data_IF_082097450025
#
_entry.id   IF_082097450025
#
_cell.length_a   1.000
_cell.length_b   1.000
_cell.length_c   1.000
_cell.angle_alpha   90.00
_cell.angle_beta   90.00
_cell.angle_gamma   90.00
#
_symmetry.space_group_name_H-M   'P 1'
#
loop_
_entity.id
_entity.type
_entity.pdbx_description
1 polymer ?
#
# COMPACT_ATOMS: atom_id res chain seq x y z
N UNK A 1 -1.47 2.20 7.46
CA UNK A 1 -1.73 1.55 6.80
C UNK A 1 -1.92 -0.38 7.11
N UNK A 2 -3.01 -1.17 6.29
CA UNK A 2 -3.14 -2.11 7.12
C UNK A 2 -2.04 -3.37 6.00
N UNK A 3 -1.31 -4.26 6.87
CA UNK A 3 -0.29 -4.97 6.68
C UNK A 3 -0.83 -5.74 5.36
N UNK A 4 -0.03 -5.94 4.18
CA UNK A 4 -0.37 -7.05 3.43
C UNK A 4 -1.24 -8.46 3.87
N UNK A 5 -0.50 -9.16 4.91
CA UNK A 5 -0.64 -10.38 5.51
C UNK A 5 -2.70 -9.89 6.07
N UNK A 6 -3.12 -8.85 6.31
CA UNK A 6 -4.33 -8.14 7.09
C UNK A 6 -5.09 -7.88 5.40
N UNK A 7 -4.75 -7.02 4.63
CA UNK A 7 -5.52 -7.42 3.25
C UNK A 7 -5.32 -8.67 2.28
N UNK A 8 -4.72 -9.62 2.76
CA UNK A 8 -4.76 -10.98 2.39
C UNK A 8 -5.83 -11.91 2.91
N UNK A 9 -5.71 -12.00 4.13
CA UNK A 9 -6.50 -11.95 5.16
C UNK A 9 -8.09 -11.47 5.15
N UNK A 10 -8.38 -10.06 4.68
CA UNK A 10 -9.64 -9.75 4.31
C UNK A 10 -10.52 -10.10 3.17
N UNK A 11 -9.60 -10.20 2.12
CA UNK A 11 -9.50 -10.91 0.70
C UNK A 11 -10.30 -12.54 0.70
N UNK A 12 -9.70 -13.19 1.77
CA UNK A 12 -9.89 -14.81 1.83
C UNK A 12 -11.11 -14.72 2.80
N UNK A 13 -11.37 -13.66 3.74
CA UNK A 13 -12.89 -13.95 4.38
C UNK A 13 -13.82 -13.30 3.37
N UNK A 14 -13.60 -12.29 2.80
CA UNK A 14 -15.00 -11.71 1.70
C UNK A 14 -14.96 -12.98 0.58
N UNK A 15 -14.25 -13.95 0.42
CA UNK A 15 -14.65 -15.38 -0.17
C UNK A 15 -14.78 -16.49 0.36
N UNK A 16 -15.02 -16.53 1.86
CA UNK A 16 -15.41 -17.44 2.56
C UNK A 16 -14.45 -18.67 2.52
N UNK A 17 -12.80 -18.05 2.22
CA UNK A 17 -11.90 -19.26 2.46
C UNK A 17 -11.05 -19.67 3.54
N UNK A 18 -11.15 -20.65 4.08
CA UNK A 18 -10.30 -21.40 5.32
C UNK A 18 -11.13 -21.08 6.60
N UNK A 19 -12.43 -20.72 6.29
CA UNK A 19 -13.39 -20.83 7.50
C UNK A 19 -13.49 -22.55 8.15
N UNK A 20 -13.15 -22.36 9.30
CA UNK A 20 -13.21 -23.49 10.04
C UNK A 20 -13.97 -23.82 11.15
N UNK A 21 -14.15 -24.87 12.06
CA UNK A 21 -14.18 -25.25 13.47
C UNK A 21 -12.73 -25.05 14.40
N UNK A 22 -12.88 -23.97 15.58
CA UNK A 22 -12.01 -24.33 16.40
C UNK A 22 -12.51 -24.63 17.80
N UNK A 23 -11.55 -25.57 18.77
CA UNK A 23 -12.66 -25.46 20.03
C UNK A 23 -11.23 -25.11 21.06
N UNK A 24 -11.67 -24.44 21.94
CA UNK A 24 -10.76 -23.60 22.70
C UNK A 24 -11.36 -24.24 24.27
N UNK A 25 -10.28 -25.19 25.29
CA UNK A 25 -10.79 -25.61 26.46
C UNK A 25 -10.07 -24.93 27.43
N UNK A 26 -10.77 -24.40 28.10
CA UNK A 26 -10.57 -23.70 29.52
C UNK A 26 -9.72 -24.02 30.73
N UNK A 27 -8.38 -24.17 31.06
CA UNK A 27 -8.10 -24.69 31.74
C UNK A 27 -7.57 -23.49 32.83
N UNK A 28 -9.28 -23.85 33.99
CA UNK A 28 -9.03 -22.52 34.61
C UNK A 28 -8.06 -22.05 35.46
N UNK A 29 -7.62 -23.10 36.06
CA UNK A 29 -6.54 -22.65 37.15
C UNK A 29 -4.67 -22.05 36.67
N UNK A 30 -4.96 -21.93 35.51
CA UNK A 30 -3.56 -22.11 34.61
C UNK A 30 -3.79 -20.74 33.57
N UNK A 31 -5.31 -20.23 33.59
CA UNK A 31 -5.54 -18.90 33.15
C UNK A 31 -5.05 -17.80 34.21
N UNK A 32 -4.05 -16.56 33.62
CA UNK A 32 -3.02 -16.13 34.24
C UNK A 32 -3.77 -14.32 33.71
N UNK A 33 -4.06 -12.95 34.73
CA UNK A 33 -3.99 -11.97 33.64
C UNK A 33 -3.16 -11.67 32.63
N UNK A 34 -3.33 -11.54 32.10
CA UNK A 34 -2.74 -10.72 30.68
C UNK A 34 -2.79 -11.56 29.53
N UNK A 35 -3.22 -13.14 29.90
CA UNK A 35 -2.99 -14.03 28.71
C UNK A 35 -3.86 -14.12 27.36
N UNK A 36 -3.89 -14.47 26.26
CA UNK A 36 -4.25 -13.84 25.30
C UNK A 36 -5.66 -15.47 24.12
N UNK A 37 -6.40 -14.68 23.62
CA UNK A 37 -6.82 -15.62 22.69
C UNK A 37 -6.63 -14.46 21.31
N UNK A 38 -5.97 -15.08 20.20
CA UNK A 38 -6.39 -14.24 19.38
C UNK A 38 -7.21 -15.15 18.31
N UNK A 39 -8.34 -14.25 17.92
CA UNK A 39 -9.23 -14.91 16.69
C UNK A 39 -9.19 -14.39 16.00
N UNK A 40 -8.89 -14.60 14.97
CA UNK A 40 -8.68 -14.18 13.11
C UNK A 40 -7.51 -12.82 13.58
N UNK A 41 -6.67 -12.72 14.11
CA UNK A 41 -5.93 -11.49 14.11
C UNK A 41 -6.36 -10.34 14.94
N UNK A 42 -7.36 -10.61 15.76
CA UNK A 42 -7.94 -9.90 17.09
C UNK A 42 -7.38 -10.68 18.39
N UNK A 43 -6.67 -9.95 19.38
CA UNK A 43 -6.12 -10.24 20.28
C UNK A 43 -7.49 -9.68 21.41
N UNK A 44 -7.99 -11.18 21.78
CA UNK A 44 -8.52 -11.36 22.96
C UNK A 44 -8.12 -11.25 24.55
N UNK A 45 -7.66 -10.11 25.46
CA UNK A 45 -7.03 -10.24 26.44
C UNK A 45 -7.77 -10.79 28.06
N UNK A 46 -7.53 -11.96 28.34
CA UNK A 46 -7.77 -12.17 29.55
C UNK A 46 -7.81 -11.07 30.85
N UNK A 47 -8.49 -10.62 31.49
CA UNK A 47 -8.22 -9.86 32.77
C UNK A 47 -9.09 -10.42 34.25
N UNK A 48 -8.33 -10.32 35.43
CA UNK A 48 -9.23 -10.31 36.35
C UNK A 48 -9.54 -9.09 37.17
N UNK A 49 -9.54 -7.97 36.64
CA UNK A 49 -10.41 -6.71 37.08
C UNK A 49 -11.18 -6.47 36.61
N UNK A 50 -12.01 -5.15 36.24
CA UNK A 50 -12.95 -4.60 35.53
C UNK A 50 -12.30 -4.47 34.34
N UNK A 51 -13.27 -4.79 32.68
CA UNK A 51 -12.65 -4.34 31.65
C UNK A 51 -12.61 -2.91 31.24
N UNK A 52 -11.10 -2.66 31.08
CA UNK A 52 -11.61 -0.88 30.53
C UNK A 52 -11.57 -0.76 29.51
N UNK A 53 -11.75 -1.82 28.13
CA UNK A 53 -11.96 -1.85 27.02
C UNK A 53 -12.91 -3.02 26.91
N UNK A 54 -14.31 -2.35 26.17
CA UNK A 54 -15.49 -3.29 25.95
C UNK A 54 -15.32 -4.16 25.21
N UNK A 55 -14.14 -3.91 23.87
CA UNK A 55 -14.33 -4.93 22.93
C UNK A 55 -12.67 -5.47 22.77
N UNK A 56 -11.75 -5.35 23.88
CA UNK A 56 -10.55 -6.32 23.82
C UNK A 56 -10.37 -7.18 24.76
N UNK A 57 -11.16 -6.86 25.98
CA UNK A 57 -11.12 -7.83 27.21
C UNK A 57 -11.85 -8.33 27.41
N UNK A 58 -11.65 -10.18 28.14
CA UNK A 58 -13.20 -10.78 28.68
C UNK A 58 -12.57 -11.14 30.35
N UNK A 59 -13.35 -10.92 31.42
CA UNK A 59 -13.21 -11.00 32.57
C UNK A 59 -12.35 -12.73 33.39
N UNK A 60 -11.97 -12.78 33.57
CA UNK A 60 -12.05 -14.22 34.28
C UNK A 60 -12.68 -14.01 35.43
N UNK A 61 -13.91 -15.02 35.87
CA UNK A 61 -14.68 -15.26 36.61
C UNK A 61 -14.19 -16.49 37.61
N UNK A 62 -15.35 -17.06 38.73
CA UNK A 62 -14.87 -18.00 39.65
C UNK A 62 -14.54 -19.29 39.09
N UNK A 63 -14.78 -19.61 37.45
CA UNK A 63 -14.62 -20.77 37.11
C UNK A 63 -14.78 -20.80 35.78
N UNK A 64 -14.17 -22.09 35.20
CA UNK A 64 -14.17 -22.11 33.37
C UNK A 64 -15.25 -21.74 32.79
N UNK A 65 -16.80 -22.30 32.96
CA UNK A 65 -18.01 -21.89 32.77
C UNK A 65 -17.83 -20.39 32.28
N UNK A 66 -18.10 -19.73 33.20
CA UNK A 66 -18.24 -18.10 33.47
C UNK A 66 -17.32 -17.31 32.75
N UNK A 67 -16.07 -17.95 32.72
CA UNK A 67 -14.99 -17.44 32.14
C UNK A 67 -14.50 -17.67 30.56
N UNK A 68 -15.33 -18.91 30.31
CA UNK A 68 -15.87 -19.02 28.33
C UNK A 68 -17.16 -18.26 28.17
N UNK A 69 -18.18 -18.23 29.29
CA UNK A 69 -19.46 -17.09 28.46
C UNK A 69 -18.52 -16.32 28.51
N UNK A 70 -18.00 -15.18 29.34
CA UNK A 70 -17.45 -14.17 28.85
C UNK A 70 -16.80 -13.73 27.73
N UNK A 71 -16.23 -15.05 27.50
CA UNK A 71 -15.37 -15.03 26.26
C UNK A 71 -15.63 -14.97 24.63
N UNK A 72 -17.32 -15.77 24.51
CA UNK A 72 -17.74 -16.66 23.95
C UNK A 72 -18.63 -14.67 23.70
N UNK A 73 -18.91 -14.25 24.82
CA UNK A 73 -20.16 -12.99 24.36
C UNK A 73 -18.89 -11.64 23.91
N UNK A 74 -17.64 -11.76 24.19
CA UNK A 74 -16.73 -11.03 23.60
C UNK A 74 -16.61 -11.38 21.89
N UNK A 75 -16.71 -12.57 21.79
CA UNK A 75 -16.51 -13.07 20.82
C UNK A 75 -17.61 -12.40 19.21
N UNK A 76 -18.70 -12.70 20.09
CA UNK A 76 -19.85 -12.69 19.50
C UNK A 76 -20.30 -11.05 19.61
N UNK A 77 -19.51 -10.00 20.65
CA UNK A 77 -19.58 -9.01 19.89
C UNK A 77 -18.91 -8.20 19.24
N UNK A 78 -17.47 -8.83 19.00
CA UNK A 78 -16.77 -8.21 18.20
C UNK A 78 -16.97 -8.62 16.73
N UNK A 79 -17.53 -10.40 16.82
CA UNK A 79 -17.57 -10.69 15.26
C UNK A 79 -18.94 -10.62 15.17
N UNK A 80 -20.43 -10.18 15.35
CA UNK A 80 -21.72 -9.71 15.09
C UNK A 80 -21.92 -9.74 13.67
N UNK A 81 -23.17 -10.26 13.47
CA UNK A 81 -23.25 -10.98 11.84
C UNK A 81 -23.14 -10.39 10.86
N UNK A 82 -21.96 -9.55 10.38
CA UNK A 82 -21.35 -9.45 9.26
C UNK A 82 -20.05 -10.02 8.98
N UNK A 83 -19.49 -10.79 10.10
CA UNK A 83 -18.12 -11.50 9.91
C UNK A 83 -18.11 -13.10 9.57
N UNK A 84 -19.47 -13.49 9.73
CA UNK A 84 -19.59 -14.38 9.57
C UNK A 84 -19.02 -15.76 10.73
N UNK A 85 -18.10 -14.87 11.74
CA UNK A 85 -18.07 -15.75 12.99
C UNK A 85 -19.18 -15.84 14.02
N UNK A 86 -18.86 -17.03 14.48
CA UNK A 86 -20.05 -17.12 15.76
C UNK A 86 -19.22 -17.68 16.76
N UNK A 87 -19.28 -18.01 17.95
CA UNK A 87 -19.38 -18.41 19.33
C UNK A 87 -20.07 -19.32 19.84
N UNK A 88 -19.85 -20.34 20.42
CA UNK A 88 -20.70 -20.74 21.91
C UNK A 88 -19.74 -21.18 22.40
N UNK A 89 -20.45 -21.27 24.40
CA UNK A 89 -19.25 -21.36 25.21
C UNK A 89 -20.46 -22.87 25.97
N UNK A 90 -19.90 -23.98 26.54
CA UNK A 90 -20.17 -24.99 27.12
C UNK A 90 -19.15 -25.41 28.00
N UNK A 91 -19.23 -25.52 29.87
CA UNK A 91 -18.96 -25.71 30.80
C UNK A 91 -17.24 -25.61 30.62
N UNK A 92 -16.83 -24.24 30.28
CA UNK A 92 -15.10 -23.91 29.89
C UNK A 92 -14.60 -24.45 29.06
N UNK A 93 -15.88 -24.99 27.35
CA UNK A 93 -15.29 -25.25 26.19
C UNK A 93 -15.94 -24.21 25.30
N UNK A 94 -14.86 -23.32 24.43
CA UNK A 94 -15.75 -22.44 23.45
C UNK A 94 -15.20 -23.04 22.00
N UNK A 95 -16.35 -23.12 21.41
CA UNK A 95 -16.16 -23.43 20.21
C UNK A 95 -16.73 -22.19 18.98
N UNK A 96 -15.54 -21.90 18.70
CA UNK A 96 -15.80 -20.66 17.66
C UNK A 96 -15.98 -21.25 15.80
N UNK A 97 -16.99 -20.99 15.21
CA UNK A 97 -17.54 -21.33 14.00
C UNK A 97 -17.22 -20.47 13.09
N UNK A 98 -16.27 -20.43 12.04
CA UNK A 98 -15.98 -19.41 10.62
C UNK A 98 -15.12 -18.73 10.81
N UNK A 99 -13.93 -19.28 12.03
CA UNK A 99 -12.61 -18.46 12.36
C UNK A 99 -12.14 -19.38 11.35
N UNK A 100 -10.89 -18.68 10.56
CA UNK A 100 -10.08 -19.28 9.74
C UNK A 100 -8.61 -19.37 10.58
N UNK A 101 -8.17 -18.67 11.75
CA UNK A 101 -7.35 -19.21 12.80
C UNK A 101 -7.47 -18.64 14.17
N UNK A 102 -7.70 -19.23 15.05
CA UNK A 102 -7.52 -19.53 16.41
C UNK A 102 -6.12 -19.53 17.10
N UNK A 103 -5.25 -18.91 18.01
CA UNK A 103 -4.30 -18.61 18.18
C UNK A 103 -4.32 -18.17 19.83
N UNK A 104 -3.11 -18.78 20.90
CA UNK A 104 -3.33 -18.82 21.96
C UNK A 104 -1.96 -18.51 22.63
N UNK A 105 -1.93 -17.50 23.54
CA UNK A 105 -0.45 -17.16 24.34
C UNK A 105 0.15 -18.13 25.14
N UNK A 106 -1.11 -18.38 26.00
CA UNK A 106 -1.07 -20.02 26.99
C UNK A 106 -1.67 -20.74 26.96
N UNK A 107 -0.83 -21.88 25.79
CA UNK A 107 -1.19 -23.14 25.44
C UNK A 107 -1.65 -24.26 26.93
N UNK A 108 -1.49 -23.98 28.14
CA UNK A 108 -1.97 -24.46 29.12
C UNK A 108 -3.38 -23.70 29.81
N UNK A 109 -3.51 -22.68 29.55
CA UNK A 109 -4.74 -21.99 30.27
C UNK A 109 -5.70 -21.89 29.00
N UNK A 110 -5.46 -21.83 27.71
CA UNK A 110 -6.23 -21.93 26.74
C UNK A 110 -5.81 -23.10 25.97
N UNK A 111 -6.15 -23.92 25.92
CA UNK A 111 -5.93 -25.34 25.03
C UNK A 111 -6.84 -25.48 23.51
N UNK A 112 -6.24 -25.17 22.51
CA UNK A 112 -6.69 -25.48 21.08
C UNK A 112 -6.81 -26.76 21.33
N UNK A 113 -8.02 -27.89 21.63
CA UNK A 113 -8.31 -28.93 22.06
C UNK A 113 -8.68 -29.41 20.34
N UNK A 114 -9.51 -28.97 18.98
CA UNK A 114 -9.28 -29.08 17.81
C UNK A 114 -9.53 -27.97 17.09
N UNK A 115 -8.94 -28.06 15.76
CA UNK A 115 -9.23 -27.25 14.80
C UNK A 115 -9.17 -27.72 13.58
N UNK A 116 -10.46 -27.70 12.75
CA UNK A 116 -10.29 -27.36 11.80
C UNK A 116 -10.48 -26.42 10.13
N UNK A 117 -10.01 -26.42 9.53
CA UNK A 117 -9.71 -25.45 8.32
C UNK A 117 -10.49 -25.68 7.37
N UNK A 118 -11.77 -25.57 6.61
CA UNK A 118 -11.35 -25.89 5.18
C UNK A 118 -10.52 -25.83 4.29
N UNK A 119 -9.97 -26.72 3.60
CA UNK A 119 -8.83 -26.93 2.59
C UNK A 119 -8.96 -25.15 1.63
N UNK A 120 -8.29 -24.34 1.74
CA UNK A 120 -8.13 -23.55 0.80
C UNK A 120 -8.27 -24.01 -0.93
N UNK A 121 -9.38 -23.47 -1.42
CA UNK A 121 -9.46 -24.47 -3.03
C UNK A 121 -7.61 -24.17 -3.97
N UNK A 122 -7.61 -25.06 -4.67
CA UNK A 122 -5.89 -25.09 -4.87
C UNK A 122 -5.52 -24.44 -5.49
N UNK A 123 -6.09 -23.01 -5.62
CA UNK A 123 -5.86 -22.14 -6.64
C UNK A 123 -6.02 -20.70 -5.64
N UNK A 124 -6.12 -20.48 -4.41
CA UNK A 124 -5.97 -19.27 -3.80
C UNK A 124 -4.58 -19.17 -3.14
N UNK A 125 -3.36 -20.08 -3.28
CA UNK A 125 -2.05 -19.52 -3.47
C UNK A 125 -1.44 -18.08 -4.21
N UNK A 126 -2.63 -18.06 -5.67
CA UNK A 126 -2.32 -16.79 -6.04
C UNK A 126 -2.84 -15.55 -5.42
N UNK A 127 -3.38 -15.95 -4.44
CA UNK A 127 -4.43 -14.22 -3.83
C UNK A 127 -2.71 -13.17 -3.60
N UNK A 128 -2.13 -13.46 -2.78
CA UNK A 128 -0.67 -12.54 -2.93
C UNK A 128 0.20 -12.08 -3.74
N UNK A 129 0.18 -13.00 -5.19
CA UNK A 129 0.28 -12.52 -6.64
C UNK A 129 -0.83 -11.38 -7.12
N UNK A 130 -2.24 -11.52 -6.91
CA UNK A 130 -3.06 -10.52 -6.89
C UNK A 130 -2.93 -9.47 -6.35
N UNK A 131 -3.28 -9.77 -5.05
CA UNK A 131 -2.73 -8.15 -4.11
C UNK A 131 -1.30 -8.01 -5.32
N UNK A 132 -0.26 -8.21 -5.38
CA UNK A 132 0.93 -7.37 -5.93
C UNK A 132 0.67 -6.90 -7.43
N UNK A 133 -0.53 -7.49 -8.11
CA UNK A 133 -0.73 -7.00 -9.28
C UNK A 133 -1.86 -5.99 -9.40
N UNK A 134 -2.89 -6.05 -8.36
CA UNK A 134 -3.79 -4.72 -8.24
C UNK A 134 -2.58 -3.85 -7.36
N UNK A 135 -1.52 -4.13 -6.81
CA UNK A 135 -0.87 -2.59 -6.61
C UNK A 135 -0.42 -2.21 -7.64
N UNK A 136 0.52 -2.61 -8.22
CA UNK A 136 0.55 -2.61 -9.72
C UNK A 136 -0.16 -1.83 -10.46
N UNK A 137 -1.03 -2.16 -10.58
CA UNK A 137 -2.63 -1.78 -11.43
C UNK A 137 -3.15 -0.31 -11.04
N UNK A 138 -2.86 0.21 -9.59
CA UNK A 138 -3.22 1.29 -8.79
C UNK A 138 -2.06 1.77 -9.28
N UNK A 139 -1.21 1.74 -9.12
CA UNK A 139 0.44 2.43 -9.47
C UNK A 139 0.47 3.16 -10.33
N UNK A 140 -0.04 2.23 -11.49
CA UNK A 140 -0.26 3.05 -13.23
C UNK A 140 -1.31 4.35 -13.30
N UNK A 141 -2.26 3.86 -12.73
CA UNK A 141 -3.57 4.93 -12.70
C UNK A 141 -3.02 6.01 -11.58
N UNK A 142 -2.28 5.96 -10.52
CA UNK A 142 -1.73 7.34 -10.51
C UNK A 142 -0.81 7.81 -10.69
N UNK A 143 0.11 7.39 -11.34
CA UNK A 143 1.23 7.73 -11.87
C UNK A 143 0.59 8.62 -12.97
N UNK A 144 -0.05 8.32 -13.71
CA UNK A 144 -0.66 8.71 -14.92
C UNK A 144 -1.17 10.29 -14.30
N UNK A 145 -2.09 10.04 -13.50
CA UNK A 145 -2.72 11.47 -12.80
C UNK A 145 -1.84 12.04 -12.14
N UNK A 146 -0.77 11.31 -11.41
CA UNK A 146 0.39 12.32 -10.20
C UNK A 146 1.40 12.83 -11.80
N UNK A 147 1.31 13.04 -13.11
CA UNK A 147 2.52 13.20 -13.80
C UNK A 147 1.16 14.81 -14.05
N UNK A 148 -0.13 13.92 -14.36
CA UNK A 148 -0.65 15.78 -14.71
C UNK A 148 -0.92 16.40 -13.25
N UNK A 149 -0.72 16.21 -12.29
CA UNK A 149 -0.81 16.81 -11.36
C UNK A 149 0.96 17.22 -10.67
N UNK A 150 0.91 18.46 -11.13
CA UNK A 150 2.12 18.82 -10.55
C UNK A 150 3.11 17.90 -9.61
N UNK A 151 3.65 17.20 -9.52
CA UNK A 151 4.38 16.98 -8.03
C UNK A 151 4.21 16.89 -6.68
N UNK A 152 3.49 15.85 -6.38
CA UNK A 152 3.38 15.52 -4.94
C UNK A 152 4.42 16.30 -3.99
N UNK A 153 3.87 17.68 -3.57
CA UNK A 153 5.01 18.43 -2.69
C UNK A 153 5.50 17.54 -1.22
N UNK A 154 6.71 17.89 -1.04
CA UNK A 154 6.91 17.50 0.54
C UNK A 154 6.33 17.90 1.48
N UNK A 155 5.96 17.31 2.94
CA UNK A 155 5.96 17.37 3.92
C UNK A 155 6.67 17.94 4.80
N UNK A 156 5.77 19.38 4.67
CA UNK A 156 6.97 20.60 6.20
C UNK A 156 6.30 20.89 7.49
N UNK A 157 6.95 20.62 8.17
CA UNK A 157 6.61 20.87 9.73
C UNK A 157 7.19 22.81 9.92
N UNK A 158 5.97 23.48 10.58
CA UNK A 158 6.68 24.62 11.20
C UNK A 158 6.34 24.74 12.34
N UNK A 159 7.43 24.32 13.10
CA UNK A 159 6.88 25.03 14.60
C UNK A 159 7.00 26.27 15.35
N UNK A 160 6.15 26.75 15.71
CA UNK A 160 5.97 28.15 16.28
C UNK A 160 6.36 28.15 17.09
N UNK A 161 7.40 28.92 18.01
CA UNK A 161 7.85 29.03 19.28
C UNK A 161 7.87 30.42 19.62
N UNK A 162 7.25 31.63 19.87
CA UNK A 162 7.29 32.84 19.89
C UNK A 162 7.26 33.35 18.86
N UNK A 163 6.55 33.58 17.85
CA UNK A 163 6.85 33.87 16.74
C UNK A 163 6.72 35.87 16.89
N UNK A 164 8.04 36.14 16.97
CA UNK A 164 7.97 37.91 17.07
C UNK A 164 7.56 38.43 15.82
N UNK A 165 7.62 40.18 15.80
CA UNK A 165 6.56 40.33 14.80
C UNK A 165 8.14 40.74 13.73
N UNK A 166 7.62 41.05 12.01
CA UNK A 166 8.94 40.89 11.07
C UNK A 166 9.62 39.06 11.31
N UNK A 167 9.37 38.30 11.83
CA UNK A 167 9.45 36.43 11.25
C UNK A 167 8.59 36.09 10.37
N UNK A 168 9.21 35.63 9.86
CA UNK A 168 8.74 35.07 8.42
C UNK A 168 8.58 33.50 7.62
N UNK A 169 7.79 33.14 7.61
CA UNK A 169 7.59 31.68 6.71
C UNK A 169 7.62 32.09 5.04
N UNK A 170 8.51 31.57 4.09
CA UNK A 170 8.41 31.74 2.93
C UNK A 170 8.03 29.87 2.42
N UNK A 171 7.02 30.15 1.38
CA UNK A 171 6.62 28.87 0.94
C UNK A 171 6.56 29.19 -0.45
N UNK A 172 7.24 28.51 -1.08
CA UNK A 172 7.35 28.33 -3.08
C UNK A 172 7.38 29.88 -3.16
N UNK A 173 8.24 30.96 -2.90
CA UNK A 173 8.88 32.40 -3.23
C UNK A 173 7.30 33.14 -2.82
N UNK A 174 6.72 32.69 -2.05
CA UNK A 174 5.49 33.37 -1.31
C UNK A 174 5.71 33.87 0.80
N UNK A 175 6.42 34.73 0.67
CA UNK A 175 6.44 35.44 2.25
C UNK A 175 4.65 35.69 3.01
N UNK A 176 5.01 34.93 3.95
CA UNK A 176 3.88 35.21 5.03
C UNK A 176 4.85 36.15 5.96
N UNK A 177 4.27 36.72 6.85
CA UNK A 177 4.88 38.06 7.28
C UNK A 177 4.22 37.62 8.98
N UNK A 178 4.68 37.09 10.05
CA UNK A 178 4.28 37.88 11.27
C UNK A 178 4.12 39.20 11.77
N UNK A 179 2.68 39.62 12.09
CA UNK A 179 2.36 41.14 12.27
C UNK A 179 1.81 41.28 13.71
N UNK A 180 1.90 42.47 14.48
CA UNK A 180 1.56 42.98 15.79
C UNK A 180 -0.29 42.63 14.90
N UNK A 181 -1.37 42.03 16.19
CA UNK A 181 -2.71 42.54 15.63
C UNK A 181 -3.04 43.89 15.34
N UNK A 182 -2.12 44.89 15.92
CA UNK A 182 -2.76 46.21 15.76
C UNK A 182 -2.18 46.85 14.16
N UNK A 183 -1.39 46.49 14.02
CA UNK A 183 -0.49 46.53 12.69
C UNK A 183 -0.88 45.87 10.66
N UNK A 184 -1.24 44.81 11.48
CA UNK A 184 -1.95 43.73 10.10
C UNK A 184 -2.99 43.90 9.42
N UNK A 185 -2.69 44.50 7.98
CA UNK A 185 -4.16 44.69 6.93
C UNK A 185 -3.74 43.67 5.78
N UNK A 186 -2.92 43.08 5.72
CA UNK A 186 -2.35 42.56 4.45
C UNK A 186 -2.91 40.84 4.24
N UNK A 187 -3.31 40.15 2.67
CA UNK A 187 -3.35 39.32 2.26
C UNK A 187 -2.42 38.25 2.69
N UNK A 188 -1.03 38.78 3.13
CA UNK A 188 0.19 37.74 3.40
C UNK A 188 0.80 38.07 4.76
N UNK A 189 0.00 38.50 5.56
CA UNK A 189 0.59 38.70 7.03
C UNK A 189 -0.49 37.55 7.75
N UNK A 190 0.14 36.72 8.85
CA UNK A 190 -0.35 36.14 9.92
C UNK A 190 -0.28 37.18 11.22
N UNK A 191 -1.73 37.33 11.85
CA UNK A 191 -1.19 37.81 12.85
C UNK A 191 -0.61 37.05 14.33
N UNK A 192 0.18 37.60 14.80
CA UNK A 192 0.92 36.61 15.92
C UNK A 192 0.37 37.01 16.88
N UNK A 193 -0.01 36.72 17.64
CA UNK A 193 -0.92 37.02 19.35
C UNK A 193 0.12 36.92 20.53
N UNK A 194 1.14 36.05 20.29
CA UNK A 194 2.29 35.58 21.21
C UNK A 194 1.74 34.80 22.12
N UNK A 195 0.73 33.78 21.09
CA UNK A 195 0.89 32.07 22.04
C UNK A 195 1.18 31.63 20.69
N UNK A 196 1.89 30.13 20.74
CA UNK A 196 2.37 29.46 20.13
C UNK A 196 1.49 28.87 19.40
N UNK A 197 0.20 28.23 20.00
CA UNK A 197 -0.68 27.61 19.50
C UNK A 197 -1.79 28.17 18.51
N UNK A 198 -1.97 29.68 19.00
CA UNK A 198 -2.88 30.71 18.20
C UNK A 198 -2.13 31.36 17.02
N UNK A 199 -0.91 31.66 17.23
CA UNK A 199 0.02 31.64 16.22
C UNK A 199 0.21 30.56 15.00
N UNK A 200 0.25 29.57 15.26
CA UNK A 200 0.03 28.17 14.63
C UNK A 200 -1.15 28.17 14.04
N UNK A 201 -2.47 29.17 14.53
CA UNK A 201 -3.70 28.73 13.77
C UNK A 201 -4.07 29.56 12.78
N UNK A 202 -3.42 30.97 13.37
CA UNK A 202 -3.44 31.96 12.83
C UNK A 202 -2.51 31.61 11.08
N UNK A 203 -1.19 31.19 11.24
CA UNK A 203 -0.62 31.09 9.96
C UNK A 203 -0.97 29.95 8.82
N UNK A 204 -1.73 28.86 9.57
CA UNK A 204 -2.80 27.51 8.82
C UNK A 204 -3.84 28.87 8.29
N UNK A 205 -4.55 29.78 8.89
CA UNK A 205 -5.73 30.41 8.14
C UNK A 205 -5.05 30.98 7.24
N UNK A 206 -4.05 31.67 6.99
CA UNK A 206 -3.17 32.25 5.97
C UNK A 206 -2.99 32.09 4.67
N UNK A 207 -1.92 30.51 5.00
CA UNK A 207 -2.02 29.54 4.41
C UNK A 207 -2.93 29.15 3.11
N UNK A 208 -4.20 28.63 4.14
CA UNK A 208 -5.03 28.21 2.94
C UNK A 208 -5.74 29.00 2.59
N UNK A 209 -5.80 30.37 2.98
CA UNK A 209 -6.52 31.79 2.36
C UNK A 209 -5.74 31.75 0.93
N UNK A 210 -4.68 32.48 0.98
CA UNK A 210 -3.37 32.43 -0.17
C UNK A 210 -3.42 31.26 -0.85
N UNK A 211 -3.52 29.88 -0.80
CA UNK A 211 -3.16 28.93 -1.54
C UNK A 211 -4.23 28.21 -1.89
N UNK A 212 -5.85 28.66 -1.23
CA UNK A 212 -7.13 27.90 -1.77
C UNK A 212 -7.29 27.72 -3.39
N UNK A 213 -6.55 28.90 -3.73
CA UNK A 213 -6.76 29.45 -5.14
C UNK A 213 -6.59 28.94 -6.34
N UNK A 214 -5.12 28.57 -5.95
CA UNK A 214 -3.83 28.15 -7.45
C UNK A 214 -3.17 27.07 -7.02
N UNK A 215 -2.63 26.57 -6.04
CA UNK A 215 -1.07 26.07 -5.94
C UNK A 215 -1.37 24.39 -5.32
N UNK A 216 -2.57 24.27 -4.92
CA UNK A 216 -2.66 22.89 -4.13
C UNK A 216 -2.13 22.76 -2.88
N UNK A 217 -1.22 23.62 -2.06
CA UNK A 217 -0.78 23.73 -1.21
C UNK A 217 -2.04 23.77 -0.07
N UNK A 218 -1.64 23.41 1.02
CA UNK A 218 -2.99 23.37 2.15
C UNK A 218 -2.07 23.34 3.45
N UNK A 219 -2.43 23.77 4.34
CA UNK A 219 -2.09 23.37 6.14
C UNK A 219 -3.27 22.79 7.13
N UNK A 220 -2.55 22.84 8.02
CA UNK A 220 -3.18 22.08 9.26
C UNK A 220 -2.45 22.18 10.82
N UNK A 221 -2.85 22.63 11.79
CA UNK A 221 -1.99 22.93 12.98
C UNK A 221 -2.78 22.13 14.64
N UNK A 222 -1.91 21.20 14.64
CA UNK A 222 -2.09 20.56 16.19
C UNK A 222 -0.98 21.66 16.95
N UNK A 223 -1.77 22.03 18.59
CA UNK A 223 -0.74 23.17 18.75
C UNK A 223 0.13 23.75 18.33
N UNK A 224 1.13 24.47 18.60
CA UNK A 224 2.25 24.58 18.63
C UNK A 224 2.50 24.45 16.63
N UNK A 225 2.50 23.48 16.41
CA UNK A 225 3.21 22.74 14.71
C UNK A 225 2.09 23.20 13.71
N UNK A 226 2.62 23.79 12.82
CA UNK A 226 1.81 23.62 11.36
C UNK A 226 2.61 22.74 10.62
N UNK A 227 1.69 21.69 10.14
CA UNK A 227 1.85 21.04 8.75
C UNK A 227 1.27 21.69 8.04
N UNK A 228 2.35 21.86 6.54
CA UNK A 228 2.22 22.51 5.08
C UNK A 228 2.44 20.89 3.87
N UNK A 229 1.38 21.12 3.37
CA UNK A 229 1.12 20.09 2.59
C UNK A 229 1.71 20.50 1.07
N UNK A 230 1.96 19.68 -0.07
CA UNK A 230 2.12 20.19 -1.51
C UNK A 230 2.73 21.61 -1.98
N UNK A 231 3.73 22.34 -1.05
CA UNK A 231 4.71 22.79 -1.08
C UNK A 231 6.04 22.35 -1.76
N UNK A 232 6.82 22.59 -2.56
CA UNK A 232 7.71 22.50 -3.17
C UNK A 232 9.07 22.97 -2.27
N UNK A 233 8.98 24.28 -1.83
CA UNK A 233 10.05 24.97 -0.93
C UNK A 233 9.20 25.62 0.71
N UNK A 234 9.77 25.17 1.73
CA UNK A 234 8.99 26.02 2.77
C UNK A 234 10.84 26.37 3.38
N UNK A 235 10.98 27.79 3.83
CA UNK A 235 12.17 28.26 4.25
C UNK A 235 11.32 29.40 5.63
N UNK A 236 12.02 29.51 6.97
CA UNK A 236 11.68 30.58 7.93
C UNK A 236 12.82 31.57 8.39
N UNK A 237 12.73 32.65 8.19
CA UNK A 237 13.49 33.72 9.33
C UNK A 237 14.46 33.32 10.39
N UNK A 238 13.78 32.35 11.12
CA UNK A 238 14.20 32.06 12.38
C UNK A 238 14.37 30.48 12.42
N UNK A 239 15.41 30.02 12.64
CA UNK A 239 15.43 28.42 13.25
C UNK A 239 15.38 28.13 14.43
N UNK A 240 14.96 29.13 15.19
CA UNK A 240 14.28 29.08 16.69
C UNK A 240 12.58 29.46 16.83
N UNK A 241 12.43 30.78 16.46
CA UNK A 241 10.89 31.03 16.48
C UNK A 241 9.83 30.49 15.87
N UNK A 242 10.33 30.00 14.09
CA UNK A 242 9.62 29.52 13.38
C UNK A 242 10.75 28.50 12.66
N UNK A 243 10.61 26.86 13.62
CA UNK A 243 11.97 26.06 13.07
C UNK A 243 10.85 25.26 12.14
N UNK A 244 11.66 25.50 10.93
CA UNK A 244 11.46 24.22 9.71
C UNK A 244 11.83 22.95 9.30
N UNK A 245 11.06 22.30 9.71
CA UNK A 245 11.50 21.12 9.08
C UNK A 245 11.18 19.98 7.99
N UNK A 246 12.05 19.68 7.20
CA UNK A 246 11.02 19.11 5.83
C UNK A 246 10.77 17.28 6.68
N UNK A 247 9.90 16.85 6.81
CA UNK A 247 9.80 15.44 6.39
C UNK A 247 9.87 15.07 5.03
N UNK A 248 10.49 14.29 4.51
CA UNK A 248 10.37 13.47 3.57
C UNK A 248 9.71 12.22 4.14
N UNK A 249 8.77 12.25 3.70
CA UNK A 249 7.50 10.75 4.14
C UNK A 249 8.55 10.30 3.26
N UNK A 250 9.51 8.88 3.54
CA UNK A 250 10.45 8.26 3.21
C UNK A 250 9.71 7.11 3.03
N UNK A 251 7.93 6.75 2.92
CA UNK A 251 7.28 5.70 1.78
C UNK A 251 6.86 7.04 1.23
N UNK A 252 8.50 6.82 0.25
CA UNK A 252 8.24 6.85 -1.93
C UNK A 252 6.54 6.32 -2.17
N UNK A 253 5.44 5.17 -1.67
CA UNK A 253 4.61 4.72 -2.06
C UNK A 253 5.34 3.72 -3.26
N UNK A 254 4.94 3.35 -4.37
CA UNK A 254 5.07 2.65 -5.11
C UNK A 254 5.93 3.18 -6.31
N UNK A 255 6.19 4.55 -6.04
CA UNK A 255 6.48 6.01 -7.29
C UNK A 255 8.24 6.17 -6.74
N UNK A 256 9.53 5.73 -7.52
CA UNK A 256 10.58 6.03 -6.83
C UNK A 256 11.30 6.72 -7.90
N UNK A 257 12.18 7.98 -7.46
CA UNK A 257 13.49 8.19 -8.40
C UNK A 257 14.72 7.70 -8.12
N UNK A 258 14.71 6.81 -9.24
CA UNK A 258 15.59 5.80 -9.32
C UNK A 258 17.01 6.65 -10.01
N UNK A 259 18.05 7.01 -9.12
CA UNK A 259 18.92 7.74 -9.42
C UNK A 259 20.25 6.91 -10.09
N UNK A 260 20.06 6.72 -11.32
CA UNK A 260 20.96 6.05 -11.86
C UNK A 260 22.81 6.59 -11.97
N UNK A 261 23.67 5.95 -12.02
CA UNK A 261 25.11 6.62 -11.76
C UNK A 261 26.10 5.58 -12.81
N UNK A 262 26.33 6.52 -14.30
CA UNK A 262 27.23 5.89 -14.61
C UNK A 262 28.80 6.50 -14.67
N UNK A 263 29.50 5.71 -15.20
CA UNK A 263 31.18 5.76 -15.31
C UNK A 263 31.14 7.23 -16.40
N UNK A 264 29.94 7.36 -17.29
CA UNK A 264 30.15 8.74 -18.30
C UNK A 264 31.11 8.02 -19.75
N UNK A 265 30.83 6.87 -19.61
CA UNK A 265 31.55 6.04 -20.78
C UNK A 265 30.41 5.02 -21.42
N UNK A 266 29.69 4.73 -20.56
CA UNK A 266 28.29 4.16 -21.00
C UNK A 266 26.84 4.48 -21.82
N UNK A 267 26.52 3.66 -22.63
CA UNK A 267 25.35 4.10 -23.27
C UNK A 267 24.36 3.14 -22.95
N UNK A 268 24.73 2.78 -21.75
CA UNK A 268 23.67 1.42 -20.83
C UNK A 268 23.79 1.71 -19.42
N UNK A 269 22.65 1.40 -18.64
CA UNK A 269 22.81 1.71 -17.24
C UNK A 269 21.93 0.18 -16.62
N UNK A 270 22.68 -0.14 -15.77
CA UNK A 270 21.75 -1.36 -15.05
C UNK A 270 20.42 -0.22 -14.10
N UNK A 271 19.08 -1.09 -14.22
CA UNK A 271 18.15 -0.66 -13.45
C UNK A 271 18.51 -1.61 -11.96
N UNK A 272 17.71 -0.81 -10.79
CA UNK A 272 17.94 -1.18 -9.61
C UNK A 272 16.90 -2.59 -9.79
N UNK A 273 17.08 -3.54 -9.19
CA UNK A 273 16.26 -4.68 -8.83
C UNK A 273 15.24 -4.88 -8.48
N UNK A 274 14.62 -3.74 -7.83
CA UNK A 274 13.55 -3.33 -7.22
C UNK A 274 12.96 -2.07 -8.30
N UNK A 275 13.10 -2.12 -9.23
CA UNK A 275 12.51 -1.46 -10.41
C UNK A 275 11.61 -1.93 -11.49
N UNK A 276 10.64 -1.62 -11.55
CA UNK A 276 9.19 -2.30 -12.62
C UNK A 276 9.74 -1.33 -13.83
N UNK A 277 8.75 -0.41 -14.30
CA UNK A 277 8.71 0.32 -15.15
C UNK A 277 8.88 1.76 -15.16
N UNK A 278 9.23 2.77 -15.94
CA UNK A 278 9.12 4.08 -15.98
C UNK A 278 8.22 4.73 -16.50
N UNK A 279 7.96 5.76 -15.80
CA UNK A 279 6.72 6.92 -16.45
C UNK A 279 7.45 8.27 -16.69
N UNK A 280 9.15 8.62 -16.32
CA UNK A 280 9.70 9.18 -17.10
C UNK A 280 11.64 9.50 -16.94
N UNK A 281 12.22 9.73 -17.56
CA UNK A 281 13.55 9.11 -17.40
C UNK A 281 13.71 10.61 -17.68
N UNK A 282 14.63 11.11 -17.02
CA UNK A 282 15.68 12.31 -17.77
C UNK A 282 17.21 11.75 -17.57
N UNK A 283 18.34 12.44 -18.19
CA UNK A 283 19.14 12.16 -18.06
C UNK A 283 20.27 13.50 -18.60
N UNK A 284 21.44 13.86 -18.70
CA UNK A 284 22.46 14.84 -19.04
C UNK A 284 22.81 13.99 -19.92
N UNK A 285 22.95 14.33 -21.26
CA UNK A 285 23.44 13.86 -22.46
C UNK A 285 24.72 14.96 -22.89
N UNK A 286 26.04 13.89 -23.33
CA UNK A 286 26.51 14.23 -23.99
C UNK A 286 28.02 15.51 -22.98
N UNK A 287 28.51 16.51 -23.29
CA UNK A 287 28.78 17.44 -22.51
C UNK A 287 28.04 18.69 -21.68
N UNK A 288 26.83 18.32 -22.02
CA UNK A 288 25.92 19.91 -21.43
C UNK A 288 25.57 19.20 -20.33
N UNK A 289 25.23 20.79 -19.18
CA UNK A 289 24.70 20.62 -18.24
C UNK A 289 23.29 20.48 -17.70
N UNK A 290 22.51 20.55 -18.76
CA UNK A 290 20.92 20.14 -18.53
C UNK A 290 20.65 18.90 -18.53
N UNK A 291 19.48 18.73 -17.69
CA UNK A 291 18.72 17.42 -17.35
C UNK A 291 17.29 17.63 -18.87
N UNK A 292 17.99 16.59 -19.53
CA UNK A 292 16.88 16.43 -20.54
C UNK A 292 15.59 15.29 -20.64
N UNK A 293 14.39 15.45 -20.51
CA UNK A 293 13.28 14.62 -20.84
C UNK A 293 13.67 14.00 -21.63
N UNK A 294 13.70 12.17 -22.08
CA UNK A 294 13.81 12.04 -22.84
C UNK A 294 12.68 10.86 -23.45
N UNK A 295 12.30 10.96 -24.87
CA UNK A 295 11.17 10.15 -25.21
C UNK A 295 11.71 8.59 -25.26
N UNK A 296 10.57 7.65 -25.14
CA UNK A 296 10.71 6.18 -25.04
C UNK A 296 10.45 5.47 -26.16
N UNK A 297 11.40 4.88 -27.12
CA UNK A 297 11.36 4.27 -28.66
C UNK A 297 11.36 2.74 -28.14
N UNK A 298 11.32 1.97 -29.23
CA UNK A 298 11.73 0.62 -29.15
C UNK A 298 13.11 0.82 -29.33
N UNK A 299 13.80 -0.86 -28.85
CA UNK A 299 15.36 -0.80 -28.45
C UNK A 299 15.44 -0.79 -30.41
N UNK A 300 14.92 -1.40 -31.22
CA UNK A 300 14.84 -1.57 -32.55
C UNK A 300 15.32 -0.14 -33.27
N UNK A 301 14.25 0.51 -32.79
CA UNK A 301 14.10 2.16 -33.37
C UNK A 301 15.76 2.93 -32.58
N UNK A 302 15.83 2.71 -30.98
CA UNK A 302 17.45 3.18 -30.60
C UNK A 302 18.43 2.88 -31.50
N UNK A 303 18.32 1.98 -31.76
CA UNK A 303 19.50 1.64 -32.45
C UNK A 303 19.62 2.16 -33.89
N UNK A 304 18.69 2.25 -34.93
CA UNK A 304 18.69 2.87 -36.13
C UNK A 304 18.96 4.51 -35.88
N UNK A 305 18.21 4.67 -34.83
CA UNK A 305 19.11 6.32 -34.21
C UNK A 305 20.41 6.33 -33.74
N UNK A 306 21.29 5.38 -33.33
CA UNK A 306 22.46 4.92 -33.25
C UNK A 306 23.20 4.99 -34.68
N UNK A 307 22.86 4.75 -35.64
CA UNK A 307 23.00 4.56 -37.03
C UNK A 307 23.00 5.83 -37.73
N UNK A 308 23.27 6.53 -37.35
CA UNK A 308 22.56 7.89 -38.39
C UNK A 308 21.85 8.18 -39.01
N UNK A 309 20.44 7.53 -38.93
CA UNK A 309 19.17 7.67 -39.43
C UNK A 309 18.37 9.14 -39.23
N UNK A 310 19.27 10.03 -38.63
CA UNK A 310 18.80 11.17 -38.43
C UNK A 310 17.75 11.92 -39.15
N UNK A 311 17.13 11.51 -40.64
CA UNK A 311 16.67 11.82 -41.52
C UNK A 311 14.92 11.67 -40.47
N UNK A 312 14.98 10.29 -40.16
CA UNK A 312 13.47 9.51 -39.82
C UNK A 312 12.99 10.50 -38.10
N UNK A 313 14.06 11.19 -37.37
CA UNK A 313 14.06 11.25 -35.98
C UNK A 313 14.26 12.46 -35.90
N UNK A 314 13.72 13.28 -35.16
CA UNK A 314 13.73 14.79 -34.56
C UNK A 314 15.37 14.96 -33.80
N UNK A 315 15.83 15.02 -34.57
CA UNK A 315 17.65 14.90 -33.86
C UNK A 315 17.67 16.66 -33.73
N UNK A 316 17.68 17.63 -32.92
CA UNK A 316 17.87 18.58 -33.01
C UNK A 316 19.36 19.22 -33.41
N UNK A 317 19.51 19.93 -34.55
CA UNK A 317 20.19 20.30 -35.62
C UNK A 317 21.34 21.28 -34.28
N UNK A 318 21.12 21.39 -33.69
CA UNK A 318 22.33 22.40 -32.77
C UNK A 318 23.21 21.36 -31.83
N UNK A 319 22.80 20.45 -31.31
CA UNK A 319 23.30 19.62 -30.59
C UNK A 319 23.74 17.95 -30.75
N UNK A 320 23.41 17.53 -31.72
CA UNK A 320 22.95 16.16 -32.22
C UNK A 320 22.91 15.48 -31.28
N UNK A 321 22.05 15.59 -30.16
CA UNK A 321 21.80 14.72 -28.70
C UNK A 321 20.22 14.04 -29.22
N UNK A 322 20.48 12.85 -30.05
CA UNK A 322 19.12 12.09 -29.87
C UNK A 322 18.66 11.90 -28.24
N UNK A 323 17.37 12.20 -28.17
CA UNK A 323 16.75 12.38 -26.84
C UNK A 323 15.70 11.11 -26.60
N UNK A 324 16.28 9.53 -26.66
CA UNK A 324 15.83 8.83 -26.72
C UNK A 324 15.96 7.54 -25.89
N UNK A 325 15.32 6.84 -25.67
CA UNK A 325 15.45 5.85 -24.20
C UNK A 325 15.18 4.27 -24.76
N UNK A 326 15.69 3.26 -24.73
CA UNK A 326 14.59 2.08 -24.33
C UNK A 326 14.96 1.18 -23.48
N UNK A 327 14.52 -0.13 -23.34
CA UNK A 327 14.42 -1.11 -22.05
C UNK A 327 15.05 -2.29 -22.45
N UNK A 328 15.75 -3.14 -22.22
CA UNK A 328 15.61 -4.35 -22.23
C UNK A 328 16.42 -5.24 -21.69
N UNK A 329 16.81 -6.42 -20.81
CA UNK A 329 17.54 -6.72 -19.43
C UNK A 329 17.88 -6.58 -18.59
N UNK A 330 16.65 -5.57 -17.73
CA UNK A 330 17.31 -4.70 -16.91
C UNK A 330 18.53 -3.52 -17.14
N UNK A 331 18.00 -3.35 -18.42
CA UNK A 331 19.10 -2.38 -18.63
C UNK A 331 18.20 -1.25 -19.02
N UNK A 332 18.64 0.12 -19.00
CA UNK A 332 18.35 1.37 -20.02
C UNK A 332 19.54 1.70 -21.17
N UNK A 333 18.84 1.88 -22.01
CA UNK A 333 19.86 2.23 -23.44
C UNK A 333 19.51 3.57 -23.80
N UNK A 334 20.66 4.93 -24.24
CA UNK A 334 20.48 5.83 -24.57
C UNK A 334 20.82 6.31 -26.02
N UNK A 335 20.19 6.95 -26.42
CA UNK A 335 20.61 6.99 -28.17
C UNK A 335 21.85 7.81 -28.24
N UNK A 336 22.19 8.60 -27.22
CA UNK A 336 23.35 9.53 -27.48
C UNK A 336 24.12 9.03 -26.39
N UNK A 337 25.86 8.97 -26.48
CA UNK A 337 26.78 8.81 -25.95
C UNK A 337 27.50 10.35 -25.45
N UNK A 338 28.04 10.00 -24.39
CA UNK A 338 27.69 9.11 -23.35
C UNK A 338 26.68 10.54 -22.05
N UNK A 339 26.49 9.68 -21.11
CA UNK A 339 25.61 10.15 -20.41
C UNK A 339 26.85 10.61 -19.33
N UNK A 340 27.24 11.96 -19.15
CA UNK A 340 28.04 12.70 -17.60
C UNK A 340 26.74 13.23 -16.89
N UNK A 341 27.99 13.77 -15.42
CA UNK A 341 27.66 14.21 -14.95
C UNK A 341 27.53 13.39 -12.98
N UNK A 342 27.61 14.36 -11.97
CA UNK A 342 26.92 13.82 -10.51
C UNK A 342 25.21 13.47 -10.80
N UNK A 343 25.00 12.15 -10.57
CA UNK A 343 23.53 11.70 -10.48
C UNK A 343 22.79 11.43 -12.34
N UNK A 344 23.32 10.96 -13.05
CA UNK A 344 23.51 11.06 -14.99
C UNK A 344 22.39 10.31 -15.22
N UNK A 345 21.63 9.75 -14.65
CA UNK A 345 20.22 9.58 -15.31
C UNK A 345 19.14 9.45 -14.13
N UNK A 346 17.92 10.01 -14.19
CA UNK A 346 16.81 9.92 -12.97
C UNK A 346 15.97 9.25 -13.86
N UNK A 347 15.30 8.19 -13.20
CA UNK A 347 14.24 6.71 -13.66
C UNK A 347 13.09 7.69 -12.35
N UNK A 348 12.18 8.30 -13.01
CA UNK A 348 10.81 8.07 -12.25
C UNK A 348 10.47 6.71 -12.76
N UNK A 349 9.83 6.11 -11.66
CA UNK A 349 9.41 4.88 -12.05
C UNK A 349 8.90 3.94 -10.59
N UNK A 350 8.15 2.91 -11.13
CA UNK A 350 7.37 2.02 -10.26
C UNK A 350 8.76 0.80 -9.74
N UNK A 351 8.40 1.13 -8.73
CA UNK A 351 8.80 0.30 -7.87
C UNK A 351 8.22 -0.90 -7.52
N UNK A 352 8.61 -2.36 -7.55
CA UNK A 352 7.91 -3.81 -7.09
C UNK A 352 7.55 -3.84 -6.01
N UNK A 353 6.13 -3.83 -5.58
CA UNK A 353 5.45 -3.84 -4.71
C UNK A 353 6.14 -4.93 -3.61
N UNK A 354 6.05 -4.38 -2.48
CA UNK A 354 7.08 -5.38 -1.85
C UNK A 354 5.98 -6.25 -0.86
N UNK A 355 5.46 -7.57 -1.18
CA UNK A 355 4.96 -8.59 -0.69
C UNK A 355 5.75 -9.40 0.75
N UNK A 356 6.59 -9.31 0.39
CA UNK A 356 7.92 -9.51 1.79
C UNK A 356 7.68 -8.61 2.94
N UNK A 357 7.22 -7.37 3.06
CA UNK A 357 7.46 -6.66 3.87
C UNK A 357 6.11 -6.94 4.83
N UNK A 358 6.13 -7.89 5.91
CA UNK A 358 5.64 -8.26 6.72
C UNK A 358 4.53 -6.92 7.80
N UNK A 359 5.34 -5.49 7.59
CA UNK A 359 5.28 -4.48 8.46
C UNK A 359 3.59 -3.78 7.72
N UNK A 360 3.62 -3.29 6.44
CA UNK A 360 2.26 -2.38 5.98
C UNK A 360 2.74 -2.63 4.50
N UNK A 361 1.07 -2.01 4.10
CA UNK A 361 1.36 -1.80 2.46
C UNK A 361 1.98 -0.79 1.63
N UNK A 362 2.79 -0.77 0.54
CA UNK A 362 2.93 0.67 -0.07
C UNK A 362 1.88 1.50 -0.33
N UNK A 363 0.69 1.46 -0.29
CA UNK A 363 -0.60 2.11 -0.76
C UNK A 363 -0.91 2.83 -0.06
N UNK A 364 -1.50 3.96 0.16
CA UNK A 364 -2.36 4.92 0.62
C UNK A 364 -3.36 4.31 0.94
N UNK A 365 -4.04 4.34 3.00
CA UNK A 365 -5.22 3.38 3.01
C UNK A 365 -6.77 3.37 2.43
N UNK A 366 -6.57 5.12 1.78
CA UNK A 366 -8.27 5.18 0.86
C UNK A 366 -8.07 3.99 -0.45
N UNK A 367 -7.01 3.51 -0.85
CA UNK A 367 -6.82 2.63 -2.27
C UNK A 367 -6.61 1.24 -1.50
N UNK A 368 -6.70 1.00 -0.10
CA UNK A 368 -6.85 -0.42 0.35
C UNK A 368 -7.83 -1.16 0.09
N UNK A 369 -8.68 -0.95 0.02
CA UNK A 369 -10.47 -1.39 -0.06
C UNK A 369 -10.57 -1.56 -1.66
N UNK A 370 -10.11 -0.95 -2.70
CA UNK A 370 -9.83 -1.37 -4.00
C UNK A 370 -9.13 -2.47 -4.62
N UNK A 371 -7.94 -2.15 -3.62
CA UNK A 371 -6.72 -3.65 -4.16
C UNK A 371 -7.61 -5.19 -3.42
N UNK A 372 -8.61 -4.93 -1.91
CA UNK A 372 -9.15 -6.08 -2.00
C UNK A 372 -10.16 -6.79 -2.96
N UNK A 373 -10.96 -5.46 -3.59
CA UNK A 373 -12.46 -5.76 -4.23
C UNK A 373 -11.46 -6.58 -5.39
N UNK A 374 -9.94 -6.02 -6.54
CA UNK A 374 -9.71 -6.30 -7.01
C UNK A 374 -9.16 -7.66 -7.26
N UNK A 375 -8.92 -8.25 -5.87
CA UNK A 375 -8.39 -9.95 -5.36
C UNK A 375 -8.89 -10.40 -5.63
N UNK A 376 -10.69 -10.06 -4.66
CA UNK A 376 -11.46 -10.62 -4.46
C UNK A 376 -12.16 -11.06 -6.18
N UNK A 377 -12.52 -10.36 -7.45
CA UNK A 377 -12.88 -10.22 -8.31
C UNK A 377 -12.28 -11.90 -9.07
N UNK A 378 -10.23 -11.25 -8.75
CA UNK A 378 -9.79 -12.70 -9.98
C UNK A 378 -9.71 -13.59 -9.10
N UNK A 379 -9.89 -13.80 -7.71
CA UNK A 379 -10.30 -15.25 -7.32
C UNK A 379 -11.65 -15.78 -8.05
N UNK A 380 -12.94 -15.26 -8.04
CA UNK A 380 -14.35 -15.21 -8.80
C UNK A 380 -13.75 -15.69 -10.24
N UNK A 381 -13.35 -14.57 -10.97
CA UNK A 381 -12.80 -15.29 -12.33
C UNK A 381 -12.26 -16.67 -12.27
N UNK A 382 -11.34 -16.78 -11.48
CA UNK A 382 -10.36 -18.61 -11.22
C UNK A 382 -11.38 -19.56 -10.80
N UNK A 383 -12.67 -18.96 -10.40
CA UNK A 383 -13.64 -20.31 -9.32
C UNK A 383 -14.34 -20.44 -10.46
N UNK A 384 -14.89 -19.50 -11.38
CA UNK A 384 -15.73 -19.51 -12.81
C UNK A 384 -15.30 -20.78 -13.74
N UNK A 385 -13.85 -20.29 -13.66
CA UNK A 385 -13.09 -21.02 -14.93
C UNK A 385 -12.97 -22.36 -14.47
N UNK A 386 -12.77 -22.94 -13.24
CA UNK A 386 -12.48 -24.13 -12.76
C UNK A 386 -13.96 -24.60 -12.54
N UNK A 387 -14.90 -23.87 -12.27
CA UNK A 387 -16.38 -25.42 -12.29
C UNK A 387 -16.71 -25.49 -13.20
N UNK A 388 -16.15 -24.34 -14.90
CA UNK A 388 -16.64 -24.91 -15.96
C UNK A 388 -15.77 -26.21 -16.45
N UNK A 389 -14.08 -25.93 -15.83
CA UNK A 389 -13.52 -27.16 -16.54
C UNK A 389 -13.58 -28.62 -15.87
N UNK A 390 -14.28 -28.42 -14.77
CA UNK A 390 -14.75 -29.52 -13.90
C UNK A 390 -15.91 -30.53 -14.80
N UNK A 391 -17.16 -29.29 -14.75
CA UNK A 391 -18.22 -29.75 -15.62
C UNK A 391 -17.63 -30.19 -17.35
N UNK A 392 -17.01 -29.77 -17.48
CA UNK A 392 -16.53 -30.06 -19.24
C UNK A 392 -15.52 -31.56 -19.00
N UNK A 393 -15.24 -32.03 -17.66
CA UNK A 393 -14.60 -32.71 -17.21
C UNK A 393 -15.60 -34.19 -17.29
N UNK A 394 -16.25 -33.83 -16.08
CA UNK A 394 -18.01 -34.72 -16.33
C UNK A 394 -18.43 -35.20 -18.05
N UNK A 395 -18.54 -34.37 -18.23
CA UNK A 395 -18.91 -34.39 -19.62
C UNK A 395 -18.26 -35.37 -20.72
N UNK A 396 -16.89 -35.22 -20.36
CA UNK A 396 -16.04 -36.31 -21.26
C UNK A 396 -16.04 -37.73 -20.46
N UNK A 397 -15.80 -38.02 -19.66
CA UNK A 397 -16.12 -39.40 -18.84
C UNK A 397 -17.46 -39.86 -19.24
N UNK A 398 -18.17 -39.16 -19.08
CA UNK A 398 -19.92 -39.53 -19.61
C UNK A 398 -19.48 -39.98 -20.78
N UNK A 399 -19.06 -39.34 -21.88
CA UNK A 399 -19.06 -39.48 -23.24
C UNK A 399 -18.13 -40.58 -23.11
N UNK A 400 -16.94 -40.68 -22.86
CA UNK A 400 -15.95 -42.23 -22.66
C UNK A 400 -16.62 -43.63 -21.88
N UNK A 401 -17.67 -43.38 -20.99
CA UNK A 401 -18.55 -44.40 -20.55
C UNK A 401 -19.69 -44.88 -21.89
N UNK A 402 -20.30 -43.56 -22.32
CA UNK A 402 -21.12 -44.36 -23.16
C UNK A 402 -20.17 -44.68 -24.65
N UNK A 403 -19.27 -44.42 -25.09
CA UNK A 403 -18.37 -44.88 -26.44
C UNK A 403 -18.34 -46.79 -25.56
N UNK A 404 -17.57 -46.48 -24.52
CA UNK A 404 -17.06 -47.91 -24.01
C UNK A 404 -18.31 -49.31 -23.78
N UNK A 405 -19.80 -48.58 -23.58
CA UNK A 405 -20.49 -48.90 -23.54
C UNK A 405 -20.82 -49.65 -25.05
N UNK A 406 -20.99 -49.07 -25.75
CA UNK A 406 -21.29 -48.79 -27.22
C UNK A 406 -20.31 -50.34 -28.06
N UNK A 407 -19.16 -49.77 -27.74
CA UNK A 407 -18.08 -50.84 -27.54
C UNK A 407 -18.40 -52.73 -27.38
N UNK A 408 -18.67 -52.29 -26.36
CA UNK A 408 -18.58 -53.51 -25.71
C UNK A 408 -20.03 -54.43 -26.20
N UNK A 409 -21.25 -53.60 -26.37
CA UNK A 409 -22.45 -54.11 -27.37
C UNK A 409 -22.03 -54.41 -28.45
N UNK A 410 -21.42 -53.71 -29.21
CA UNK A 410 -20.95 -53.94 -30.33
C UNK A 410 -20.20 -55.24 -30.46
N UNK A 411 -18.90 -55.49 -29.75
CA UNK A 411 -18.38 -56.75 -29.66
C UNK A 411 -19.12 -58.01 -29.12
N UNK A 412 -20.44 -57.89 -28.18
CA UNK A 412 -20.75 -59.02 -27.77
C UNK A 412 -21.87 -59.19 -28.67
N UNK A 413 -22.62 -58.39 -29.85
CA UNK A 413 -23.08 -58.58 -31.24
C UNK A 413 -22.69 -59.27 -31.86
N UNK A 414 -21.17 -59.30 -32.06
CA UNK A 414 -20.48 -59.70 -33.49
C UNK A 414 -19.68 -61.27 -32.74
N UNK A 415 -19.84 -61.56 -31.22
CA UNK A 415 -19.78 -62.95 -31.08
C UNK A 415 -20.66 -63.82 -31.29
N UNK A 416 -22.53 -63.31 -30.98
CA UNK A 416 -23.23 -64.35 -31.41
C UNK A 416 -23.49 -64.07 -32.62
N UNK A 417 -22.73 -63.81 -33.82
CA UNK A 417 -22.96 -63.87 -35.24
C UNK A 417 -21.70 -65.10 -35.72
#
# INVERSE_FOLDING_TARGET
MATLAAISDNVRRRLGLGLGDHTVTLTYASIADGDTVTVHGIVLTCITGAAAVELAQFKKEANATATGDNLEDLIDAIFDSTTQISSSSSAGVVTITGARSVVTDNATGFVISSSSTQDEPPFTSDIDQWIKDGQLWLADMLVDEALMAKGTGSTYTVTCATALEDDYVDIDGIRLTARDAATGTGVADWISTGTDTQDAAALVVAINTLFQSITGVSATSASAIVTILGATTVTSSSATTLAVAATTASDDGLSKVFSLTGDGSSTELNLPTDYIRSSMVTAQIGSDSDLYRLTRVTLDDLFEIRHDRHDLWKVDSADKAAKYYAFMDDQIYFSAAPVSGGSKAKVYGIKEPQTTKTTECDLPAHLEPLLEDYAVIKAYEQKQRYDMAQALLGTLTLSIQVINTRYASSAARKRRR
#
